data_IF_588899884225
#
_entry.id   IF_588899884225
#
_cell.length_a   1.000
_cell.length_b   1.000
_cell.length_c   1.000
_cell.angle_alpha   90.00
_cell.angle_beta   90.00
_cell.angle_gamma   90.00
#
_symmetry.space_group_name_H-M   'P 1'
#
loop_
_entity.id
_entity.type
_entity.pdbx_description
1 polymer ?
#
# COMPACT_ATOMS: atom_id res chain seq x y z
N UNK A 1 -10.53 5.61 8.69
CA UNK A 1 -11.52 5.68 7.88
C UNK A 1 -10.18 6.23 6.54
N UNK A 2 -10.53 5.29 5.21
CA UNK A 2 -9.31 5.93 4.34
C UNK A 2 -10.02 7.76 3.59
N UNK A 3 -9.22 8.50 3.99
CA UNK A 3 -9.70 9.66 3.36
C UNK A 3 -9.34 9.59 1.96
N UNK A 4 -10.11 10.68 1.14
CA UNK A 4 -9.61 11.19 -0.56
C UNK A 4 -7.78 11.16 -0.41
N UNK A 5 -7.32 12.11 0.55
CA UNK A 5 -5.75 11.76 0.15
C UNK A 5 -5.21 10.82 0.32
N UNK A 6 -5.32 10.07 1.38
CA UNK A 6 -4.97 8.56 1.46
C UNK A 6 -5.02 7.78 0.23
N UNK A 7 -6.17 7.57 -0.97
CA UNK A 7 -6.51 7.17 -1.46
C UNK A 7 -6.08 7.56 -3.35
N UNK A 8 -5.98 8.63 -3.01
CA UNK A 8 -4.81 9.29 -4.16
C UNK A 8 -3.53 9.26 -3.90
N UNK A 9 -2.87 8.69 -3.14
CA UNK A 9 -1.29 8.58 -2.62
C UNK A 9 -1.31 6.26 -2.87
N UNK A 10 -2.09 5.99 -2.41
CA UNK A 10 -2.38 4.83 -2.82
C UNK A 10 -2.62 4.22 -4.35
N UNK A 11 -3.01 5.35 -4.98
CA UNK A 11 -3.52 5.14 -6.12
C UNK A 11 -2.20 5.25 -7.18
N UNK A 12 -1.32 6.50 -6.73
CA UNK A 12 -0.67 6.93 -7.39
C UNK A 12 0.67 6.02 -7.08
N UNK A 13 1.05 5.39 -5.93
CA UNK A 13 1.94 4.10 -5.10
C UNK A 13 1.69 3.00 -6.38
N UNK A 14 0.30 2.22 -6.32
CA UNK A 14 -0.32 1.00 -7.29
C UNK A 14 0.12 1.84 -8.75
N UNK A 15 -0.06 2.55 -9.13
CA UNK A 15 -0.14 2.93 -10.51
C UNK A 15 1.85 2.79 -10.51
N UNK A 16 2.25 3.26 -10.08
CA UNK A 16 3.90 3.48 -10.18
C UNK A 16 4.12 2.20 -10.27
N UNK A 17 4.12 1.23 -9.11
CA UNK A 17 4.87 0.31 -9.22
C UNK A 17 4.33 -0.77 -10.55
N UNK A 18 2.89 -0.83 -10.61
CA UNK A 18 2.90 -1.53 -12.13
C UNK A 18 3.00 -0.74 -13.26
N UNK A 19 3.54 0.19 -13.61
CA UNK A 19 4.14 0.87 -14.65
C UNK A 19 5.30 0.35 -14.70
N UNK A 20 6.42 0.19 -13.31
CA UNK A 20 7.75 -0.44 -13.32
C UNK A 20 7.55 -2.09 -13.71
N UNK A 21 6.70 -2.67 -13.32
CA UNK A 21 6.58 -3.93 -13.30
C UNK A 21 7.12 -4.49 -11.76
N UNK A 22 7.00 -3.90 -10.59
CA UNK A 22 7.61 -3.87 -9.16
C UNK A 22 6.68 -4.79 -8.68
N UNK A 23 6.16 -6.40 -8.42
CA UNK A 23 5.88 -7.18 -7.56
C UNK A 23 5.38 -6.37 -6.04
N UNK A 24 4.72 -6.17 -5.62
CA UNK A 24 4.34 -5.64 -4.60
C UNK A 24 3.10 -6.28 -3.30
N UNK A 25 2.64 -6.46 -2.44
CA UNK A 25 1.63 -6.70 -1.56
C UNK A 25 1.40 -5.26 -0.18
N UNK A 26 -0.27 -5.05 -0.71
CA UNK A 26 -0.82 -4.20 0.70
C UNK A 26 -0.66 -5.03 1.73
N UNK A 27 0.06 -3.93 2.83
CA UNK A 27 0.41 -5.05 4.26
C UNK A 27 -0.19 -4.00 5.54
N UNK A 28 0.19 -4.13 6.68
CA UNK A 28 0.07 -3.49 7.67
C UNK A 28 -1.49 -3.50 7.93
N UNK A 29 -1.61 -2.29 8.47
CA UNK A 29 -3.24 -2.16 8.55
C UNK A 29 -3.87 -1.73 7.48
N UNK A 30 -3.48 -1.34 6.30
CA UNK A 30 -4.51 -1.47 5.44
C UNK A 30 -5.17 -3.02 4.73
N UNK A 31 -3.70 -3.46 5.03
CA UNK A 31 -4.54 -5.10 4.78
C UNK A 31 -5.05 -5.46 5.77
N UNK A 32 -4.92 -5.07 6.77
CA UNK A 32 -5.93 -5.96 8.14
C UNK A 32 -7.40 -5.26 7.59
N UNK A 33 -7.38 -3.88 7.35
CA UNK A 33 -8.63 -3.56 7.04
C UNK A 33 -9.67 -4.35 5.57
N UNK A 34 -8.97 -4.59 4.29
CA UNK A 34 -9.24 -4.95 3.86
C UNK A 34 -9.65 -6.90 4.08
N UNK A 35 -9.35 -7.34 4.97
CA UNK A 35 -9.40 -8.59 5.42
C UNK A 35 -10.78 -8.36 6.94
N UNK A 36 -11.58 -7.22 7.03
CA UNK A 36 -12.54 -7.00 7.59
C UNK A 36 -12.24 -6.17 9.10
N UNK A 37 -10.74 -5.90 9.67
CA UNK A 37 -10.27 -5.03 10.22
C UNK A 37 -10.94 -3.59 10.57
N UNK A 38 -12.00 -3.26 12.02
CA UNK A 38 -12.33 -1.72 11.78
C UNK A 38 -11.82 -0.87 12.30
N UNK A 39 -10.14 -1.54 12.72
CA UNK A 39 -9.48 -0.61 12.92
C UNK A 39 -8.76 1.07 12.14
N UNK A 40 -8.24 2.28 12.87
CA UNK A 40 -8.26 3.53 12.06
C UNK A 40 -7.03 3.45 11.28
N UNK A 41 -7.03 3.75 9.88
CA UNK A 41 -5.94 3.62 9.03
C UNK A 41 -4.84 4.80 9.39
N UNK A 42 -4.04 4.81 9.54
CA UNK A 42 -2.60 5.71 10.23
C UNK A 42 -1.74 5.83 9.19
N UNK A 43 -1.21 4.70 8.53
CA UNK A 43 -0.26 5.06 7.52
C UNK A 43 -0.40 3.77 6.08
N UNK A 44 0.02 3.73 5.21
CA UNK A 44 -0.22 2.86 4.27
C UNK A 44 1.47 2.44 3.81
N UNK A 45 1.25 0.80 4.20
CA UNK A 45 2.24 -0.15 3.91
C UNK A 45 1.80 -1.12 2.99
N UNK A 46 3.24 -0.74 2.03
CA UNK A 46 3.43 -1.96 0.87
C UNK A 46 4.87 -1.96 1.06
N UNK A 47 4.41 -4.18 0.99
CA UNK A 47 6.32 -4.67 1.12
C UNK A 47 6.35 -5.23 -0.39
N UNK A 48 7.41 -4.52 -0.96
CA UNK A 48 8.21 -4.68 -1.95
C UNK A 48 9.27 -6.01 -1.77
N UNK A 49 9.47 -6.83 -2.96
CA UNK A 49 10.61 -7.65 -2.91
C UNK A 49 11.75 -6.88 -2.69
N UNK A 50 13.05 -7.42 -1.89
CA UNK A 50 14.63 -6.84 -1.39
C UNK A 50 15.54 -6.62 -3.16
N UNK A 51 15.41 -7.21 -4.04
CA UNK A 51 15.69 -6.87 -4.86
C UNK A 51 15.15 -5.69 -5.57
N UNK A 52 14.33 -5.02 -5.37
CA UNK A 52 13.89 -4.14 -6.00
C UNK A 52 13.93 -2.86 -5.01
N UNK A 53 14.33 -2.46 -4.05
CA UNK A 53 15.08 -1.84 -2.72
C UNK A 53 16.38 -2.19 -2.18
N UNK A 54 17.19 -2.44 -2.95
CA UNK A 54 18.59 -2.51 -1.99
C UNK A 54 18.96 -1.82 -1.43
N UNK A 55 18.54 -1.40 -0.25
CA UNK A 55 18.69 -0.69 1.28
C UNK A 55 19.29 -1.53 2.24
#
# INVERSE_FOLDING_TARGET
>A
MLTEAKKKVLKFLVDTLNKNKIAFQVSGGLGAIAYGSKRELRDIEIAINKKNCPV
#
